data_IF_944247832242
#
_entry.id   IF_944247832242
#
_cell.length_a   1.000
_cell.length_b   1.000
_cell.length_c   1.000
_cell.angle_alpha   90.00
_cell.angle_beta   90.00
_cell.angle_gamma   90.00
#
_symmetry.space_group_name_H-M   'P 1'
#
loop_
_entity.id
_entity.type
_entity.pdbx_description
1 polymer ?
#
# COMPACT_ATOMS: atom_id res chain seq x y z
N UNK A 1 -19.11 -29.17 -13.93
CA UNK A 1 -17.71 -29.25 -13.11
C UNK A 1 -17.50 -27.80 -12.73
N UNK A 2 -18.33 -27.09 -11.99
CA UNK A 2 -18.23 -25.78 -11.63
C UNK A 2 -17.28 -25.43 -10.22
N UNK A 3 -16.35 -24.92 -10.26
CA UNK A 3 -14.78 -24.66 -9.08
C UNK A 3 -15.83 -23.50 -8.13
N UNK A 4 -16.75 -24.09 -7.15
CA UNK A 4 -17.14 -23.25 -5.79
C UNK A 4 -15.71 -22.46 -4.82
N UNK A 5 -15.35 -21.62 -5.55
CA UNK A 5 -14.10 -20.73 -4.94
C UNK A 5 -14.50 -19.40 -4.57
N UNK A 6 -15.83 -18.74 -4.76
CA UNK A 6 -16.03 -17.55 -4.50
C UNK A 6 -17.04 -17.27 -3.36
N UNK A 7 -17.38 -17.58 -2.44
CA UNK A 7 -18.59 -17.45 -1.51
C UNK A 7 -17.75 -17.54 0.09
N UNK A 8 -16.53 -17.11 0.64
CA UNK A 8 -16.11 -16.98 1.45
C UNK A 8 -15.18 -15.76 2.24
N UNK A 9 -15.12 -14.48 1.34
CA UNK A 9 -14.55 -13.57 1.76
C UNK A 9 -15.59 -12.12 2.07
N UNK A 10 -16.61 -12.76 2.25
CA UNK A 10 -17.48 -11.44 3.16
C UNK A 10 -17.91 -11.72 4.70
N UNK A 11 -16.78 -11.34 5.55
CA UNK A 11 -16.83 -10.43 7.16
C UNK A 11 -16.08 -10.40 7.85
N UNK A 12 -15.92 -9.27 8.13
CA UNK A 12 -15.23 -8.19 9.01
C UNK A 12 -14.65 -9.02 10.13
N UNK A 13 -12.99 -9.53 9.64
CA UNK A 13 -12.28 -9.53 10.40
C UNK A 13 -11.68 -8.11 11.15
N UNK A 14 -11.53 -8.62 12.71
CA UNK A 14 -10.82 -7.32 13.32
C UNK A 14 -9.53 -7.41 13.45
N UNK A 15 -8.75 -6.56 13.08
CA UNK A 15 -7.30 -6.15 13.08
C UNK A 15 -6.50 -7.14 13.56
N UNK A 16 -7.27 -7.60 14.87
CA UNK A 16 -6.83 -7.97 16.01
C UNK A 16 -6.35 -9.99 15.38
N UNK A 17 -6.99 -10.61 14.46
CA UNK A 17 -7.03 -11.92 14.28
C UNK A 17 -6.13 -12.03 13.10
N UNK A 18 -5.67 -10.95 12.08
CA UNK A 18 -4.23 -11.23 11.11
C UNK A 18 -3.30 -10.63 11.96
N UNK A 19 -3.30 -10.13 13.26
CA UNK A 19 -2.25 -9.90 13.63
C UNK A 19 -1.78 -10.86 14.49
N UNK A 20 -2.66 -12.47 14.83
CA UNK A 20 -2.28 -13.86 15.57
C UNK A 20 -1.78 -14.33 14.84
N UNK A 21 -2.48 -15.03 13.65
CA UNK A 21 -1.83 -15.66 12.27
C UNK A 21 -0.22 -15.19 11.53
N UNK A 22 0.03 -14.01 11.72
CA UNK A 22 1.19 -13.52 11.22
C UNK A 22 2.21 -14.36 12.15
N UNK A 23 2.29 -13.90 13.61
CA UNK A 23 3.18 -14.51 14.73
C UNK A 23 3.95 -16.23 14.21
N UNK A 24 2.74 -17.20 13.74
CA UNK A 24 3.47 -18.30 13.41
C UNK A 24 4.32 -18.18 12.42
N UNK A 25 4.88 -17.96 11.51
CA UNK A 25 5.28 -18.16 10.56
C UNK A 25 6.78 -17.03 10.21
N UNK A 26 6.83 -16.30 11.23
CA UNK A 26 8.28 -15.40 11.14
C UNK A 26 8.05 -14.58 10.10
N UNK A 27 6.72 -14.04 9.40
CA UNK A 27 7.04 -12.84 8.45
C UNK A 27 7.11 -11.42 9.60
N UNK A 28 7.75 -10.35 9.31
CA UNK A 28 7.77 -8.89 9.46
C UNK A 28 6.61 -8.69 9.88
N UNK A 29 6.52 -8.07 11.14
CA UNK A 29 5.60 -7.48 12.02
C UNK A 29 4.66 -5.92 10.71
N UNK A 30 3.37 -5.37 10.98
CA UNK A 30 3.33 -4.45 9.78
C UNK A 30 4.34 -2.98 10.62
N UNK A 31 4.76 -2.44 9.30
CA UNK A 31 5.48 -1.51 9.92
C UNK A 31 4.47 -0.28 10.59
N UNK A 32 5.38 0.59 11.78
CA UNK A 32 4.35 1.43 12.35
C UNK A 32 5.23 3.14 12.01
N UNK A 33 4.61 3.79 11.09
CA UNK A 33 4.54 4.90 10.23
C UNK A 33 4.07 6.27 10.44
N UNK A 34 4.45 7.31 10.33
CA UNK A 34 3.85 8.53 10.05
C UNK A 34 3.77 9.15 8.48
N UNK A 35 2.27 9.42 8.75
CA UNK A 35 1.76 10.16 7.01
C UNK A 35 2.41 11.61 7.06
N UNK A 36 3.22 11.84 5.91
CA UNK A 36 3.67 13.20 5.57
C UNK A 36 2.63 14.09 5.57
N UNK A 37 1.92 13.65 5.07
CA UNK A 37 0.80 14.96 4.75
C UNK A 37 0.04 15.22 6.14
N UNK A 38 -0.91 14.35 6.31
CA UNK A 38 -1.68 14.77 7.79
C UNK A 38 -0.84 14.48 9.40
N UNK A 39 0.05 13.52 8.87
CA UNK A 39 0.68 13.71 10.45
C UNK A 39 -0.10 12.62 10.77
N UNK A 40 -0.70 11.55 10.60
CA UNK A 40 -1.43 10.82 11.33
C UNK A 40 -0.66 9.70 10.92
N UNK A 41 -0.36 8.92 12.05
CA UNK A 41 -0.01 7.32 12.09
C UNK A 41 -0.83 5.92 11.79
N UNK A 42 0.07 5.23 11.16
CA UNK A 42 -0.52 4.25 10.31
C UNK A 42 0.33 2.87 10.14
N UNK A 43 -0.31 1.77 9.97
CA UNK A 43 0.68 0.71 9.87
C UNK A 43 0.86 0.07 8.14
N UNK A 44 1.96 -0.15 7.39
CA UNK A 44 2.43 -0.53 6.25
C UNK A 44 2.29 -2.23 6.47
N UNK A 45 1.27 -2.87 5.63
CA UNK A 45 1.70 -4.46 5.88
C UNK A 45 2.82 -4.98 4.84
N UNK A 46 3.60 -6.13 5.17
CA UNK A 46 4.41 -6.91 4.84
C UNK A 46 3.72 -8.04 3.53
N UNK A 47 4.14 -7.37 2.39
CA UNK A 47 3.95 -8.05 1.02
C UNK A 47 4.49 -9.28 1.18
N UNK A 48 4.26 -10.56 1.18
CA UNK A 48 4.91 -12.04 1.12
C UNK A 48 5.42 -11.84 -0.32
N UNK A 49 4.74 -11.92 -1.09
CA UNK A 49 4.82 -12.48 -2.84
C UNK A 49 5.94 -11.41 -3.02
N UNK A 50 6.22 -10.17 -2.87
CA UNK A 50 7.56 -9.25 -3.46
C UNK A 50 8.32 -9.51 -1.99
N UNK A 51 8.43 -9.92 -0.95
CA UNK A 51 9.26 -9.83 0.09
C UNK A 51 9.58 -8.52 0.81
N UNK A 52 8.59 -7.90 0.47
CA UNK A 52 8.47 -6.83 0.95
C UNK A 52 7.55 -5.85 1.77
N UNK A 53 7.93 -4.75 2.17
CA UNK A 53 6.51 -3.58 2.86
C UNK A 53 5.54 -3.02 1.95
N UNK A 54 4.59 -2.88 1.80
CA UNK A 54 3.60 -2.75 0.68
C UNK A 54 4.24 -1.21 -0.10
N UNK A 55 4.27 -1.30 -1.60
CA UNK A 55 4.73 0.02 -2.00
C UNK A 55 3.55 1.50 -2.62
N UNK A 56 2.79 0.73 -2.08
CA UNK A 56 1.26 1.24 -2.20
C UNK A 56 1.81 3.10 -0.88
N UNK A 57 2.30 2.76 -0.23
CA UNK A 57 1.93 3.77 1.15
C UNK A 57 3.45 4.23 1.06
N UNK A 58 4.43 4.67 0.42
CA UNK A 58 5.19 5.41 -0.22
C UNK A 58 4.93 6.38 -1.70
N UNK A 59 4.77 7.47 -0.90
CA UNK A 59 4.81 8.54 -1.67
C UNK A 59 5.54 8.48 -3.37
N UNK A 60 7.00 7.79 -3.27
CA UNK A 60 7.64 7.96 -4.45
C UNK A 60 7.54 7.07 -5.67
N UNK A 61 7.03 6.21 -4.61
CA UNK A 61 6.23 5.04 -5.31
C UNK A 61 5.39 5.43 -6.66
N UNK A 62 4.62 6.43 -6.45
CA UNK A 62 3.51 7.16 -7.45
C UNK A 62 4.12 8.04 -8.29
N UNK A 63 4.95 8.94 -7.43
CA UNK A 63 5.64 10.29 -8.48
C UNK A 63 6.79 10.28 -9.40
N UNK A 64 7.87 9.01 -8.96
CA UNK A 64 8.84 8.86 -9.42
C UNK A 64 8.71 7.59 -10.63
N UNK A 65 8.72 7.55 -12.03
CA UNK A 65 8.49 7.03 -12.71
C UNK A 65 9.35 5.63 -13.05
N UNK A 66 10.40 5.85 -11.97
CA UNK A 66 11.67 4.78 -12.31
C UNK A 66 11.41 3.87 -10.91
N UNK A 67 10.25 4.28 -9.76
CA UNK A 67 10.59 3.32 -8.85
C UNK A 67 9.88 1.77 -8.76
N UNK A 68 9.15 1.78 -9.62
CA UNK A 68 9.27 0.14 -9.79
C UNK A 68 10.53 -0.66 -9.71
N UNK A 69 11.56 -0.16 -10.07
CA UNK A 69 13.10 -0.77 -10.24
C UNK A 69 13.72 -0.81 -8.98
N UNK A 70 13.12 0.65 -7.93
CA UNK A 70 14.24 0.64 -6.61
C UNK A 70 13.58 -0.12 -5.66
N UNK A 71 14.68 -0.50 -4.87
CA UNK A 71 14.56 -1.60 -3.63
C UNK A 71 14.42 -0.37 -2.94
N UNK A 72 13.15 0.28 -2.69
CA UNK A 72 13.15 1.09 -1.19
C UNK A 72 13.17 0.53 0.09
N UNK A 73 13.09 -0.29 0.25
CA UNK A 73 13.13 -0.59 1.71
C UNK A 73 14.11 -1.92 2.46
N UNK A 74 16.07 -1.82 1.57
CA UNK A 74 16.82 -2.47 1.74
C UNK A 74 17.64 -1.70 2.90
N UNK A 75 17.76 -0.68 2.80
CA UNK A 75 18.41 0.27 4.13
C UNK A 75 17.40 0.71 5.03
N UNK A 76 17.46 0.67 6.50
CA UNK A 76 16.63 0.76 7.40
C UNK A 76 16.63 2.29 7.66
N UNK A 77 17.75 2.60 7.63
CA UNK A 77 17.49 4.62 7.23
C UNK A 77 16.78 5.24 6.08
N UNK A 78 16.88 4.42 4.93
CA UNK A 78 15.82 4.65 3.69
C UNK A 78 13.99 5.14 4.12
N UNK A 79 13.88 3.60 5.17
CA UNK A 79 12.73 3.77 5.86
C UNK A 79 12.26 5.24 6.56
N UNK A 80 13.04 5.86 6.53
CA UNK A 80 13.39 7.23 7.80
C UNK A 80 11.47 8.09 6.78
N UNK A 81 10.90 7.82 7.37
CA UNK A 81 9.68 8.89 7.70
C UNK A 81 8.64 10.29 7.08
N UNK A 82 9.58 10.52 5.27
CA UNK A 82 9.00 11.34 5.25
C UNK A 82 8.37 11.19 3.80
N UNK A 83 8.49 10.25 3.26
CA UNK A 83 7.80 9.70 2.35
C UNK A 83 6.75 8.86 1.99
N UNK A 84 6.36 8.55 3.49
CA UNK A 84 5.07 7.40 3.83
C UNK A 84 4.04 8.31 3.93
N UNK A 85 2.64 7.88 2.78
CA UNK A 85 1.31 8.37 3.08
C UNK A 85 0.35 7.05 3.08
N UNK A 86 -0.31 7.88 3.81
CA UNK A 86 -1.69 7.08 4.45
C UNK A 86 -2.69 6.63 3.39
N UNK A 87 -3.52 5.91 3.39
CA UNK A 87 -4.46 5.44 2.70
C UNK A 87 -5.94 6.78 2.56
N UNK A 88 -5.83 7.23 3.65
CA UNK A 88 -6.55 8.73 3.00
C UNK A 88 -6.55 9.59 2.46
N UNK A 89 -5.11 10.20 2.61
CA UNK A 89 -4.59 10.84 1.73
C UNK A 89 -4.51 10.26 0.23
N UNK A 90 -3.96 9.21 -0.05
CA UNK A 90 -4.28 8.95 -1.10
C UNK A 90 -5.15 8.77 -2.00
N UNK A 91 -6.37 8.58 -1.50
CA UNK A 91 -7.98 8.66 -1.52
C UNK A 91 -7.98 10.12 -1.81
N UNK A 92 -7.61 10.80 -1.27
CA UNK A 92 -7.52 12.33 -1.43
C UNK A 92 -7.04 13.13 -2.70
N UNK A 93 -6.17 12.67 -2.51
CA UNK A 93 -5.09 12.82 -4.16
C UNK A 93 -6.25 12.35 -5.35
N UNK A 94 -6.72 11.39 -5.11
CA UNK A 94 -7.28 10.44 -6.26
C UNK A 94 -8.62 11.19 -6.39
N UNK A 95 -9.43 12.20 -5.80
CA UNK A 95 -10.31 12.32 -5.96
C UNK A 95 -10.27 14.28 -6.17
N UNK A 96 -9.08 14.40 -5.95
CA UNK A 96 -8.32 15.96 -6.48
C UNK A 96 -8.04 15.73 -7.87
N UNK A 97 -8.80 15.48 -9.09
CA UNK A 97 -8.26 15.25 -10.60
C UNK A 97 -7.29 16.14 -10.79
N UNK A 98 -7.36 17.25 -10.74
CA UNK A 98 -6.11 18.16 -11.65
C UNK A 98 -4.97 17.60 -10.54
N UNK A 99 -5.04 17.75 -9.06
CA UNK A 99 -3.29 17.06 -8.53
C UNK A 99 -3.64 15.99 -9.39
N UNK A 100 -4.34 14.75 -9.06
CA UNK A 100 -3.80 13.63 -9.38
C UNK A 100 -2.78 13.57 -10.77
N UNK A 101 -3.73 14.41 -11.46
CA UNK A 101 -3.56 13.81 -12.93
C UNK A 101 -1.53 14.82 -13.64
N UNK A 102 -1.48 15.86 -12.26
CA UNK A 102 0.08 16.56 -12.31
C UNK A 102 0.51 15.81 -11.47
N UNK A 103 0.49 15.42 -10.65
CA UNK A 103 1.50 14.19 -9.45
C UNK A 103 1.76 13.30 -9.97
N UNK A 104 0.83 12.15 -10.48
CA UNK A 104 1.50 11.07 -11.07
C UNK A 104 1.39 11.29 -12.43
N UNK A 105 2.90 10.98 -12.92
CA UNK A 105 2.97 11.06 -14.56
C UNK A 105 2.67 9.42 -15.02
N UNK A 106 2.73 8.45 -14.49
CA UNK A 106 3.22 7.03 -14.93
C UNK A 106 1.87 6.61 -15.30
N UNK A 107 1.05 6.41 -16.89
CA UNK A 107 -0.12 5.66 -17.12
C UNK A 107 -0.42 4.61 -16.40
N UNK A 108 0.78 3.87 -16.40
CA UNK A 108 0.28 2.12 -15.30
C UNK A 108 -0.19 2.54 -13.81
N UNK A 109 0.72 3.84 -13.45
CA UNK A 109 0.37 3.89 -12.07
C UNK A 109 -1.07 4.66 -11.89
N UNK A 110 -1.49 5.80 -12.65
CA UNK A 110 -2.70 6.28 -12.78
C UNK A 110 -3.57 4.82 -12.94
N UNK A 111 -3.69 4.18 -13.64
CA UNK A 111 -3.94 2.43 -13.76
C UNK A 111 -4.29 2.23 -12.38
N UNK A 112 -3.27 1.59 -11.63
CA UNK A 112 -3.09 1.08 -9.97
C UNK A 112 -3.73 1.73 -9.56
N UNK A 113 -3.80 3.00 -9.15
CA UNK A 113 -4.61 4.17 -8.39
C UNK A 113 -6.06 3.66 -8.65
N UNK A 114 -6.43 3.93 -9.90
CA UNK A 114 -8.23 3.93 -10.36
C UNK A 114 -8.44 2.04 -9.51
N UNK A 115 -7.42 1.19 -9.94
CA UNK A 115 -8.27 -0.34 -9.35
C UNK A 115 -8.06 -0.31 -7.60
N UNK A 116 -6.93 0.60 -7.15
CA UNK A 116 -7.11 0.94 -5.62
C UNK A 116 -8.29 1.27 -4.89
N UNK A 117 -8.19 2.40 -5.66
CA UNK A 117 -9.51 3.27 -5.00
C UNK A 117 -10.93 2.53 -5.10
N UNK A 118 -11.33 1.86 -6.76
CA UNK A 118 -12.28 0.88 -6.71
C UNK A 118 -12.48 -0.17 -5.93
N UNK A 119 -11.32 -1.05 -5.63
CA UNK A 119 -11.30 -2.92 -5.26
C UNK A 119 -10.98 -2.46 -3.88
N UNK A 120 -10.00 -1.91 -3.31
CA UNK A 120 -9.57 -1.11 -2.15
C UNK A 120 -8.17 -2.36 -2.29
N UNK A 121 -7.55 -2.87 -3.21
CA UNK A 121 -6.69 -3.77 -3.01
C UNK A 121 -5.33 -2.93 -4.19
N UNK A 122 -4.00 -3.40 -3.91
CA UNK A 122 -3.56 -3.19 -5.06
C UNK A 122 -2.65 -4.69 -5.52
N UNK A 123 -2.35 -5.37 -6.39
CA UNK A 123 -1.81 -6.53 -6.90
C UNK A 123 -0.24 -5.81 -7.12
N UNK A 124 0.48 -5.86 -5.89
CA UNK A 124 2.48 -4.91 -6.02
C UNK A 124 2.76 -6.93 -6.31
#
# INVERSE_FOLDING_TARGET
MERKWYKKFSKNKEPSELSKLVSKRGLPKPLKVKCFQCKKTFFIKYVVVSKGYSKKNNWEYWTNPEADNLEFWKDKEARKKDNQVCDACLLALYYNKELFWETIKDPKKKQRMRTYVYTGTISE
#
